data_IF_644929607502
#
_entry.id   IF_644929607502
#
_cell.length_a   1.000
_cell.length_b   1.000
_cell.length_c   1.000
_cell.angle_alpha   90.00
_cell.angle_beta   90.00
_cell.angle_gamma   90.00
#
_symmetry.space_group_name_H-M   'P 1'
#
loop_
_entity.id
_entity.type
_entity.pdbx_description
1 polymer ?
#
# COMPACT_ATOMS: atom_id res chain seq x y z
N UNK A 1 -38.43 -23.25 35.24
CA UNK A 1 -37.75 -21.90 35.59
C UNK A 1 -36.38 -21.70 35.28
N UNK A 2 -36.26 -20.63 34.14
CA UNK A 2 -34.81 -20.05 33.54
C UNK A 2 -34.31 -19.07 34.71
N UNK A 3 -33.66 -19.53 35.53
CA UNK A 3 -33.00 -18.20 36.77
C UNK A 3 -32.69 -17.24 36.25
N UNK A 4 -33.16 -15.79 36.10
CA UNK A 4 -32.78 -14.88 35.46
C UNK A 4 -31.45 -14.63 36.49
N UNK A 5 -30.33 -13.96 35.26
CA UNK A 5 -28.87 -13.41 36.53
C UNK A 5 -29.09 -11.86 37.28
N UNK A 6 -28.64 -11.77 38.10
CA UNK A 6 -28.76 -10.38 38.76
C UNK A 6 -28.06 -9.53 38.04
N UNK A 7 -29.29 -8.91 38.13
CA UNK A 7 -28.84 -7.35 36.82
C UNK A 7 -27.61 -6.54 37.21
N UNK A 8 -27.05 -6.82 38.30
CA UNK A 8 -25.37 -6.59 38.84
C UNK A 8 -24.69 -7.05 37.82
N UNK A 9 -24.88 -8.31 37.53
CA UNK A 9 -23.81 -9.06 36.80
C UNK A 9 -23.76 -8.98 35.58
N UNK A 10 -24.80 -8.66 35.22
CA UNK A 10 -25.28 -8.47 33.38
C UNK A 10 -24.88 -7.00 33.54
N UNK A 11 -24.69 -6.04 34.32
CA UNK A 11 -24.08 -4.58 33.91
C UNK A 11 -22.65 -4.80 34.12
N UNK A 12 -21.98 -5.34 34.65
CA UNK A 12 -20.36 -5.36 35.31
C UNK A 12 -20.14 -6.73 33.70
N UNK A 13 -20.88 -7.08 33.31
CA UNK A 13 -20.14 -8.15 31.95
C UNK A 13 -20.52 -6.97 30.55
N UNK A 14 -21.50 -6.08 30.65
CA UNK A 14 -21.58 -5.33 29.88
C UNK A 14 -20.77 -4.09 29.63
N UNK A 15 -20.19 -4.20 30.73
CA UNK A 15 -19.09 -2.73 31.29
C UNK A 15 -17.60 -3.47 30.52
N UNK A 16 -17.42 -4.78 30.96
CA UNK A 16 -15.87 -5.69 30.53
C UNK A 16 -16.31 -5.69 28.88
N UNK A 17 -17.65 -6.11 28.68
CA UNK A 17 -17.28 -6.06 27.00
C UNK A 17 -17.32 -4.71 26.32
N UNK A 18 -17.51 -4.00 26.84
CA UNK A 18 -17.26 -2.63 26.27
C UNK A 18 -15.90 -2.16 26.30
N UNK A 19 -15.50 -2.28 27.67
CA UNK A 19 -13.81 -2.21 27.90
C UNK A 19 -12.96 -2.62 27.17
N UNK A 20 -12.92 -3.87 26.53
CA UNK A 20 -12.30 -4.98 26.28
C UNK A 20 -12.77 -4.76 24.29
N UNK A 21 -13.76 -3.94 24.38
CA UNK A 21 -14.15 -3.38 22.56
C UNK A 21 -13.45 -1.86 22.43
N UNK A 22 -13.63 -1.44 23.54
CA UNK A 22 -12.48 0.19 23.80
C UNK A 22 -11.00 -0.48 23.50
N UNK A 23 -10.33 -0.88 24.07
CA UNK A 23 -9.31 -1.92 23.98
C UNK A 23 -8.63 -1.98 22.76
N UNK A 24 -9.45 -3.28 22.27
CA UNK A 24 -9.24 -3.92 21.02
C UNK A 24 -9.37 -2.73 19.54
N UNK A 25 -10.02 -1.61 19.97
CA UNK A 25 -10.46 -0.42 19.06
C UNK A 25 -8.51 0.31 19.04
N UNK A 26 -8.35 0.38 20.47
CA UNK A 26 -7.72 1.26 20.67
C UNK A 26 -6.30 0.30 19.90
N UNK A 27 -6.03 -0.76 20.60
CA UNK A 27 -4.77 -1.28 19.87
C UNK A 27 -4.30 -1.31 18.71
N UNK A 28 -5.93 -1.86 18.34
CA UNK A 28 -6.45 -1.71 16.26
C UNK A 28 -5.59 -0.61 15.69
N UNK A 29 -6.31 0.87 16.14
CA UNK A 29 -5.73 1.99 15.13
C UNK A 29 -4.55 2.36 15.90
N UNK A 30 -4.11 2.36 17.13
CA UNK A 30 -2.21 2.42 17.15
C UNK A 30 -1.58 1.45 17.03
N UNK A 31 -1.75 0.36 16.41
CA UNK A 31 -1.08 -0.72 15.87
C UNK A 31 0.40 -0.52 15.70
N UNK A 32 0.68 0.38 14.79
CA UNK A 32 1.81 0.72 14.16
C UNK A 32 2.46 1.37 15.11
N UNK A 33 2.23 2.37 15.61
CA UNK A 33 3.00 3.10 16.48
C UNK A 33 3.27 2.03 17.86
N UNK A 34 2.21 1.55 18.33
CA UNK A 34 2.77 0.39 19.37
C UNK A 34 3.84 -0.73 18.60
N UNK A 35 3.63 -1.29 17.63
CA UNK A 35 4.38 -2.26 17.65
C UNK A 35 5.64 -2.24 16.60
N UNK A 36 5.54 -0.84 15.40
CA UNK A 36 6.85 -0.52 14.64
C UNK A 36 6.00 -0.75 13.55
N UNK A 37 7.04 -1.59 12.40
CA UNK A 37 6.62 -2.41 11.40
C UNK A 37 6.64 -3.67 11.03
N UNK A 38 5.35 -4.06 10.45
CA UNK A 38 5.42 -5.60 10.95
C UNK A 38 6.39 -6.32 9.71
N UNK A 39 7.50 -6.66 10.49
CA UNK A 39 8.43 -7.30 9.69
C UNK A 39 9.70 -8.23 10.64
N UNK A 40 10.16 -9.06 10.36
CA UNK A 40 10.17 -10.65 11.15
C UNK A 40 11.81 -10.14 12.02
N UNK A 41 12.72 -9.22 11.46
CA UNK A 41 13.74 -8.53 12.14
C UNK A 41 13.84 -7.31 11.36
N UNK A 42 14.29 -6.47 12.01
CA UNK A 42 14.30 -5.03 12.91
C UNK A 42 16.52 -4.48 12.69
N UNK A 43 16.16 -4.97 14.18
CA UNK A 43 17.63 -4.97 14.67
C UNK A 43 18.13 -5.65 15.91
N UNK A 44 19.23 -6.06 16.23
CA UNK A 44 19.67 -6.54 17.11
C UNK A 44 20.81 -5.76 17.91
N UNK A 45 21.60 -6.32 19.01
CA UNK A 45 22.60 -5.44 19.51
C UNK A 45 23.74 -4.90 18.99
N UNK A 46 23.85 -5.53 17.56
CA UNK A 46 25.04 -5.31 17.02
C UNK A 46 24.66 -4.53 15.38
N UNK A 47 24.04 -5.01 14.93
CA UNK A 47 23.05 -4.64 13.33
C UNK A 47 21.40 -3.68 13.33
N UNK A 48 21.26 -3.33 12.88
CA UNK A 48 19.87 -2.72 11.74
C UNK A 48 19.98 -2.97 10.80
N UNK A 49 18.43 -3.23 9.79
CA UNK A 49 18.31 -3.64 8.85
C UNK A 49 17.63 -2.98 8.46
N UNK A 50 17.31 -1.94 6.79
CA UNK A 50 17.00 -0.56 6.75
C UNK A 50 15.23 -1.42 6.14
N UNK A 51 14.50 -0.56 6.45
CA UNK A 51 12.92 -0.68 6.12
C UNK A 51 12.56 -0.76 4.85
N UNK A 52 13.65 -0.34 4.21
CA UNK A 52 13.61 0.26 2.57
C UNK A 52 14.62 0.61 1.33
N UNK A 53 14.46 0.29 0.59
CA UNK A 53 15.95 0.08 -0.32
C UNK A 53 17.05 1.18 -0.18
N UNK A 54 17.92 1.08 0.11
CA UNK A 54 19.02 1.83 0.33
C UNK A 54 19.25 2.79 1.56
N UNK A 55 18.83 2.18 2.30
CA UNK A 55 18.18 3.42 3.67
C UNK A 55 17.01 4.23 3.99
N UNK A 56 16.25 4.22 2.75
CA UNK A 56 15.25 5.32 2.39
C UNK A 56 14.67 5.81 3.94
N UNK A 57 14.20 6.82 4.30
CA UNK A 57 13.36 6.91 5.37
C UNK A 57 11.84 6.71 5.76
N UNK A 58 11.14 6.53 4.34
CA UNK A 58 9.71 6.68 3.88
C UNK A 58 9.80 6.36 2.61
N UNK A 59 8.31 6.08 1.70
CA UNK A 59 7.95 5.37 0.89
C UNK A 59 6.66 6.38 0.46
N UNK A 60 6.64 6.64 -0.78
CA UNK A 60 5.54 7.58 -1.30
C UNK A 60 5.14 7.36 -2.89
N UNK A 61 3.98 6.68 -3.19
CA UNK A 61 2.86 6.47 -3.99
C UNK A 61 1.90 7.67 -4.12
N UNK A 62 1.96 7.53 -6.11
CA UNK A 62 0.90 8.63 -6.27
C UNK A 62 -0.22 7.49 -6.83
N UNK A 63 -1.17 7.36 -6.50
CA UNK A 63 -3.02 7.05 -7.57
C UNK A 63 -3.08 7.54 -8.31
N UNK A 64 -4.25 7.08 -9.33
CA UNK A 64 -4.86 7.73 -10.00
C UNK A 64 -6.42 7.28 -10.64
N UNK A 65 -7.16 7.35 -9.60
CA UNK A 65 -8.39 6.60 -10.08
C UNK A 65 -9.75 6.81 -11.23
N UNK A 66 -10.52 6.18 -11.82
CA UNK A 66 -11.71 6.69 -13.30
C UNK A 66 -10.99 7.13 -14.00
N UNK A 67 -9.63 5.84 -14.32
CA UNK A 67 -9.01 6.00 -15.89
C UNK A 67 -9.95 4.99 -16.49
N UNK A 68 -10.89 5.73 -17.82
CA UNK A 68 -11.40 4.63 -18.70
C UNK A 68 -11.27 4.79 -20.41
N UNK A 69 -11.46 4.21 -21.51
CA UNK A 69 -11.78 4.08 -22.36
C UNK A 69 -11.57 5.86 -23.23
N UNK A 70 -12.60 6.84 -22.43
CA UNK A 70 -12.77 8.18 -22.92
C UNK A 70 -11.65 9.02 -22.57
N UNK A 71 -10.88 8.64 -21.26
CA UNK A 71 -9.85 9.62 -20.72
C UNK A 71 -9.19 9.78 -21.91
N UNK A 72 -8.98 11.45 -21.58
CA UNK A 72 -7.81 11.68 -23.00
C UNK A 72 -6.75 11.39 -22.90
N UNK A 73 -5.76 10.76 -23.50
CA UNK A 73 -4.25 10.59 -23.36
C UNK A 73 -3.81 11.78 -22.82
N UNK A 74 -3.66 13.50 -23.33
CA UNK A 74 -3.10 13.80 -22.92
C UNK A 74 -3.38 13.82 -20.93
N UNK A 75 -4.23 13.79 -20.37
CA UNK A 75 -4.66 13.57 -18.81
C UNK A 75 -3.47 13.12 -18.38
N UNK A 76 -3.47 11.26 -19.26
CA UNK A 76 -2.17 10.71 -18.24
C UNK A 76 -0.86 11.19 -18.54
N UNK A 77 -0.55 12.07 -19.95
CA UNK A 77 0.52 12.23 -20.15
C UNK A 77 1.15 13.35 -19.25
N UNK A 78 0.09 14.49 -18.85
CA UNK A 78 0.43 15.59 -17.91
C UNK A 78 0.88 15.15 -16.61
N UNK A 79 0.08 14.23 -16.24
CA UNK A 79 0.67 13.65 -14.51
C UNK A 79 1.67 12.50 -14.80
N UNK A 80 1.80 12.14 -15.06
CA UNK A 80 2.92 11.33 -15.89
C UNK A 80 4.02 11.94 -15.78
N UNK A 81 4.48 12.87 -16.83
CA UNK A 81 5.34 13.36 -17.01
C UNK A 81 5.73 14.73 -15.82
N UNK A 82 5.10 15.01 -15.03
CA UNK A 82 5.31 15.98 -14.01
C UNK A 82 5.91 14.94 -13.22
N UNK A 83 5.09 14.35 -12.22
CA UNK A 83 5.84 12.83 -11.64
C UNK A 83 7.16 12.46 -11.84
N UNK A 84 7.33 11.68 -13.09
CA UNK A 84 8.29 11.34 -13.76
C UNK A 84 9.86 12.26 -13.34
N UNK A 85 9.13 14.09 -14.02
CA UNK A 85 10.55 14.97 -14.32
C UNK A 85 10.61 15.03 -12.22
N UNK A 86 9.93 14.61 -11.01
CA UNK A 86 10.50 14.77 -10.00
C UNK A 86 10.99 13.24 -9.25
N UNK A 87 11.05 12.02 -10.46
CA UNK A 87 11.78 10.75 -9.94
C UNK A 87 10.67 10.02 -9.66
N UNK A 88 9.25 10.25 -9.58
CA UNK A 88 7.89 9.72 -9.21
C UNK A 88 7.62 8.57 -10.33
N UNK A 89 7.30 7.45 -10.23
CA UNK A 89 5.96 6.36 -10.78
C UNK A 89 4.54 6.99 -10.39
N UNK A 90 4.09 6.65 -11.17
CA UNK A 90 2.38 6.45 -11.01
C UNK A 90 1.43 5.46 -11.29
N UNK A 91 0.65 5.04 -10.32
CA UNK A 91 -0.29 3.96 -10.53
C UNK A 91 -1.70 4.52 -11.42
N UNK A 92 -2.11 3.76 -12.36
CA UNK A 92 -3.34 4.33 -12.83
C UNK A 92 -4.56 3.38 -12.70
N UNK A 93 -5.34 3.09 -12.10
CA UNK A 93 -6.39 2.67 -11.82
C UNK A 93 -7.26 2.60 -12.71
N UNK A 94 -7.53 1.54 -13.77
CA UNK A 94 -8.06 1.70 -14.85
C UNK A 94 -9.48 0.72 -14.98
N UNK A 95 -10.62 0.99 -15.57
CA UNK A 95 -12.00 0.36 -15.61
C UNK A 95 -11.92 -0.30 -16.91
N UNK A 96 -12.09 -1.25 -17.17
CA UNK A 96 -11.99 -1.92 -18.65
C UNK A 96 -13.09 -1.57 -19.37
N UNK A 97 -14.40 -1.68 -18.55
CA UNK A 97 -15.48 -1.97 -19.80
C UNK A 97 -16.56 -1.06 -18.96
N UNK A 98 -16.24 0.93 -18.73
CA UNK A 98 -16.68 1.89 -18.16
C UNK A 98 -18.36 1.78 -18.26
N UNK A 99 -19.29 1.85 -17.31
CA UNK A 99 -20.81 1.62 -17.56
C UNK A 99 -21.21 0.48 -18.21
N UNK A 100 -20.76 -0.78 -18.73
CA UNK A 100 -20.67 -1.99 -19.35
C UNK A 100 -20.90 -1.36 -21.26
N UNK A 101 -20.53 -0.19 -21.21
CA UNK A 101 -20.51 0.64 -23.02
C UNK A 101 -19.29 0.76 -23.66
N UNK A 102 -18.18 1.21 -22.87
CA UNK A 102 -17.11 1.58 -23.00
C UNK A 102 -15.98 0.62 -22.72
N UNK A 103 -15.95 -0.49 -23.30
CA UNK A 103 -14.85 -1.13 -23.61
C UNK A 103 -13.44 -0.72 -24.31
N UNK A 104 -12.06 -1.06 -23.49
CA UNK A 104 -10.75 -1.07 -23.92
C UNK A 104 -10.68 -1.30 -25.00
N UNK A 105 -9.82 -1.48 -25.64
CA UNK A 105 -9.03 -2.33 -26.78
C UNK A 105 -7.70 -1.91 -27.04
N UNK A 106 -7.24 -3.09 -27.51
CA UNK A 106 -5.21 -2.53 -27.71
C UNK A 106 -5.19 -1.48 -28.78
N UNK A 107 -6.32 -1.10 -29.67
CA UNK A 107 -6.12 -0.04 -30.55
C UNK A 107 -6.66 1.24 -30.30
N UNK A 108 -7.48 1.36 -28.94
CA UNK A 108 -7.56 2.50 -28.05
C UNK A 108 -6.33 3.61 -28.12
N UNK A 109 -6.69 4.77 -28.32
CA UNK A 109 -5.23 5.74 -28.03
C UNK A 109 -4.85 5.80 -26.73
N UNK A 110 -6.19 5.78 -25.82
CA UNK A 110 -5.80 5.31 -24.18
C UNK A 110 -4.77 4.18 -23.97
N UNK A 111 -5.06 3.04 -24.32
CA UNK A 111 -4.34 2.10 -24.33
C UNK A 111 -3.25 1.92 -24.68
N UNK A 112 -2.48 2.88 -25.87
CA UNK A 112 -1.07 3.12 -26.56
C UNK A 112 -0.77 3.76 -25.58
N UNK A 113 -0.99 4.95 -24.77
CA UNK A 113 -0.35 5.80 -23.75
C UNK A 113 -0.69 5.08 -22.63
N UNK A 114 -1.54 4.04 -22.09
CA UNK A 114 -1.15 3.43 -21.12
C UNK A 114 0.30 2.25 -21.15
N UNK A 115 0.33 1.81 -22.11
CA UNK A 115 1.44 0.85 -22.64
C UNK A 115 2.71 1.48 -22.52
N UNK A 116 2.44 2.76 -23.29
CA UNK A 116 3.78 3.64 -23.26
C UNK A 116 4.43 3.87 -22.11
N UNK A 117 3.38 4.71 -21.28
CA UNK A 117 3.68 5.16 -19.47
C UNK A 117 4.33 3.36 -18.68
N UNK A 118 3.90 2.44 -19.05
CA UNK A 118 4.30 1.03 -18.37
C UNK A 118 5.57 0.72 -18.58
N UNK A 119 6.07 1.12 -19.98
CA UNK A 119 7.69 0.80 -20.27
C UNK A 119 8.62 1.85 -19.43
N UNK A 120 7.70 2.81 -19.15
CA UNK A 120 8.64 4.03 -18.55
C UNK A 120 8.73 3.82 -17.06
N UNK A 121 8.07 2.69 -16.51
CA UNK A 121 7.97 2.08 -14.87
C UNK A 121 6.65 2.45 -14.44
N UNK A 122 6.27 2.92 -14.83
CA UNK A 122 4.67 3.23 -14.46
C UNK A 122 3.56 2.20 -13.61
N UNK A 123 2.33 2.03 -13.46
CA UNK A 123 2.16 0.62 -13.42
C UNK A 123 0.47 0.94 -14.03
N UNK A 124 -0.70 0.24 -14.00
CA UNK A 124 -1.69 -0.22 -14.60
C UNK A 124 -2.31 -1.09 -13.27
N UNK A 125 -3.18 -0.36 -12.75
CA UNK A 125 -3.77 -1.18 -11.53
C UNK A 125 -5.55 -1.48 -12.33
N UNK A 126 -6.39 -2.33 -11.98
CA UNK A 126 -7.96 -2.65 -12.49
C UNK A 126 -8.99 -2.09 -10.97
N UNK A 127 -9.27 -1.04 -12.02
CA UNK A 127 -10.82 -0.08 -11.16
C UNK A 127 -11.82 -0.93 -11.20
N UNK A 128 -12.24 -2.44 -10.39
CA UNK A 128 -13.53 -3.23 -11.14
C UNK A 128 -13.50 -3.95 -12.58
N UNK A 129 -14.65 -3.82 -13.17
CA UNK A 129 -15.19 -3.63 -14.59
C UNK A 129 -15.78 -2.27 -15.06
N UNK A 130 -16.74 -2.27 -14.12
CA UNK A 130 -17.74 -1.55 -14.98
C UNK A 130 -18.17 -0.27 -14.37
N UNK A 131 -17.46 -0.14 -13.52
CA UNK A 131 -17.89 1.08 -12.15
C UNK A 131 -19.09 1.51 -12.46
N UNK A 132 -20.22 0.78 -12.28
CA UNK A 132 -21.53 0.61 -12.71
C UNK A 132 -22.34 0.48 -11.11
N UNK A 133 -23.35 0.74 -10.88
CA UNK A 133 -24.07 0.32 -9.36
C UNK A 133 -25.24 -0.62 -9.47
N UNK A 134 -25.25 -1.62 -8.87
CA UNK A 134 -26.51 -2.82 -8.89
C UNK A 134 -27.26 -1.62 -7.90
N UNK A 135 -28.49 -1.61 -8.74
CA UNK A 135 -29.79 -0.65 -7.96
C UNK A 135 -30.55 -2.04 -7.35
N UNK A 136 -29.85 -2.14 -5.86
CA UNK A 136 -30.09 -2.54 -4.69
C UNK A 136 -30.73 -1.37 -3.85
N UNK A 137 -32.32 -2.27 -3.20
CA UNK A 137 -33.12 -1.05 -2.80
C UNK A 137 -32.58 -0.26 -1.84
N UNK A 138 -33.03 1.28 -1.72
CA UNK A 138 -33.42 1.60 -0.65
C UNK A 138 -32.80 1.42 0.86
N UNK A 139 -32.50 2.88 1.36
CA UNK A 139 -32.25 3.36 3.28
C UNK A 139 -31.20 3.98 3.88
N UNK A 140 -30.20 4.00 2.93
CA UNK A 140 -28.75 3.98 3.61
C UNK A 140 -28.08 4.66 2.31
N UNK A 141 -27.61 5.95 2.55
CA UNK A 141 -26.62 6.73 1.40
C UNK A 141 -26.19 6.12 0.22
N UNK A 142 -26.75 6.30 -1.14
CA UNK A 142 -26.18 5.20 -2.68
C UNK A 142 -24.83 5.72 -2.67
N UNK A 143 -23.58 5.09 -1.97
CA UNK A 143 -22.71 4.46 -2.78
C UNK A 143 -22.46 3.39 -3.65
N UNK A 144 -21.95 3.88 -4.47
CA UNK A 144 -21.71 3.07 -5.52
C UNK A 144 -21.06 1.77 -5.19
N UNK A 145 -21.27 0.46 -5.00
CA UNK A 145 -20.86 -0.32 -4.47
C UNK A 145 -20.73 -1.65 -5.46
N UNK A 146 -19.74 -1.40 -6.11
CA UNK A 146 -19.49 -2.76 -7.81
C UNK A 146 -19.59 -3.88 -6.98
N UNK A 147 -18.90 -4.36 -5.32
CA UNK A 147 -18.52 -5.47 -5.47
C UNK A 147 -19.35 -5.94 -4.07
N UNK A 148 -19.12 -5.50 -2.48
CA UNK A 148 -19.61 -5.39 -1.53
C UNK A 148 -21.28 -6.10 -1.73
N UNK A 149 -21.42 -6.95 -0.83
CA UNK A 149 -23.14 -7.85 -1.06
C UNK A 149 -23.23 -8.51 -2.47
N UNK A 150 -22.51 -8.71 -3.50
CA UNK A 150 -22.24 -9.45 -4.55
C UNK A 150 -22.02 -11.05 -4.07
N UNK A 151 -23.03 -11.96 -4.99
CA UNK A 151 -22.05 -13.12 -4.59
C UNK A 151 -20.50 -13.25 -5.57
N UNK A 152 -20.01 -14.40 -4.55
CA UNK A 152 -18.73 -14.36 -4.52
C UNK A 152 -18.20 -15.07 -6.35
N UNK A 153 -19.25 -16.07 -6.68
CA UNK A 153 -19.01 -16.07 -7.87
C UNK A 153 -19.21 -14.63 -9.06
N UNK A 154 -19.88 -13.78 -8.69
CA UNK A 154 -20.08 -12.46 -9.92
C UNK A 154 -19.19 -11.67 -9.58
N UNK A 155 -18.42 -11.89 -8.26
CA UNK A 155 -17.37 -10.70 -7.91
C UNK A 155 -16.03 -11.64 -8.43
N UNK A 156 -16.42 -12.60 -8.77
CA UNK A 156 -14.72 -13.66 -9.66
C UNK A 156 -14.91 -13.15 -10.84
N UNK A 157 -15.88 -13.08 -11.19
CA UNK A 157 -16.54 -13.21 -12.81
C UNK A 157 -15.67 -11.43 -12.94
N UNK A 158 -16.56 -10.64 -12.28
CA UNK A 158 -15.90 -9.30 -12.83
C UNK A 158 -14.46 -9.12 -12.72
N UNK A 159 -13.89 -9.01 -11.47
CA UNK A 159 -12.44 -9.15 -11.48
C UNK A 159 -11.69 -9.95 -12.81
N UNK A 160 -11.77 -10.92 -12.94
CA UNK A 160 -11.25 -11.77 -13.23
C UNK A 160 -11.59 -11.49 -15.01
N UNK A 161 -12.97 -10.91 -15.62
CA UNK A 161 -13.08 -10.58 -17.13
C UNK A 161 -12.09 -9.00 -17.08
N UNK A 162 -12.30 -8.24 -15.59
CA UNK A 162 -11.50 -6.81 -16.23
C UNK A 162 -10.02 -7.01 -16.09
N UNK A 163 -9.23 -8.07 -15.92
CA UNK A 163 -8.12 -8.45 -15.71
C UNK A 163 -8.11 -8.72 -16.81
N UNK A 164 -8.54 -9.32 -17.40
CA UNK A 164 -8.51 -10.60 -18.67
C UNK A 164 -8.66 -9.23 -19.85
N UNK A 165 -9.29 -8.23 -20.07
CA UNK A 165 -9.56 -6.89 -20.72
C UNK A 165 -8.21 -6.05 -20.76
N UNK A 166 -7.69 -5.98 -19.80
CA UNK A 166 -6.45 -5.05 -19.65
C UNK A 166 -5.16 -6.38 -20.48
N UNK A 167 -5.13 -7.56 -20.00
CA UNK A 167 -4.20 -8.35 -20.41
C UNK A 167 -4.04 -8.80 -21.50
N UNK A 168 -4.93 -8.69 -22.32
CA UNK A 168 -5.82 -8.95 -23.35
C UNK A 168 -5.09 -7.78 -24.63
N UNK A 169 -5.08 -6.30 -23.77
CA UNK A 169 -4.27 -5.27 -24.52
C UNK A 169 -2.95 -5.09 -24.32
N UNK A 170 -2.00 -6.22 -23.60
CA UNK A 170 -0.63 -6.43 -23.20
C UNK A 170 -0.37 -5.48 -22.03
N UNK A 171 -1.21 -5.06 -21.11
CA UNK A 171 -0.62 -4.10 -20.08
C UNK A 171 -0.90 -5.79 -18.98
N UNK A 172 0.08 -5.53 -18.07
CA UNK A 172 0.47 -6.38 -17.04
C UNK A 172 -0.48 -5.25 -15.82
N UNK A 173 -1.23 -6.59 -15.09
CA UNK A 173 -2.18 -5.64 -13.99
C UNK A 173 -2.02 -6.27 -12.88
N UNK A 174 -0.91 -6.50 -12.14
CA UNK A 174 -0.61 -6.97 -10.34
C UNK A 174 -1.61 -6.43 -9.38
N UNK A 175 -2.11 -5.67 -9.34
CA UNK A 175 -2.89 -4.65 -8.43
C UNK A 175 -4.59 -4.52 -8.76
N UNK A 176 -5.16 -4.32 -7.52
CA UNK A 176 -6.49 -3.70 -7.48
C UNK A 176 -7.24 -2.62 -6.56
N UNK A 177 -8.06 -2.21 -6.95
CA UNK A 177 -8.97 -1.13 -6.64
C UNK A 177 -10.41 -1.42 -6.43
N UNK A 178 -11.25 -1.56 -5.73
CA UNK A 178 -12.67 -1.67 -6.14
C UNK A 178 -12.74 -0.13 -6.13
N UNK A 179 -14.01 -0.31 -7.42
CA UNK A 179 -14.93 1.60 -7.34
C UNK A 179 -15.47 1.54 -5.88
N UNK A 180 -15.30 3.16 -5.65
CA UNK A 180 -16.12 3.47 -3.98
C UNK A 180 -15.71 2.80 -2.59
N UNK A 181 -14.58 1.85 -3.31
CA UNK A 181 -13.82 1.31 -1.83
C UNK A 181 -14.57 0.17 -1.31
N UNK A 182 -15.21 -0.47 -2.30
CA UNK A 182 -16.57 -1.51 -2.14
C UNK A 182 -16.10 -2.64 -2.05
N UNK A 183 -14.98 -2.96 -1.68
CA UNK A 183 -14.06 -4.44 -1.57
C UNK A 183 -14.81 -4.75 -0.08
N UNK A 184 -15.06 -6.49 -0.39
CA UNK A 184 -15.73 -7.13 0.84
C UNK A 184 -14.74 -8.37 1.14
N UNK A 185 -14.77 -9.14 2.40
CA UNK A 185 -13.95 -10.29 2.95
C UNK A 185 -13.79 -11.83 1.17
N UNK A 186 -14.91 -11.18 0.64
CA UNK A 186 -15.35 -12.35 -0.53
C UNK A 186 -14.22 -11.41 -1.32
N UNK A 187 -14.14 -10.13 -1.90
CA UNK A 187 -13.29 -9.27 -2.41
C UNK A 187 -11.96 -9.71 -2.46
N UNK A 188 -11.12 -9.70 -1.23
CA UNK A 188 -9.99 -10.20 -1.11
C UNK A 188 -9.62 -11.11 -1.39
N UNK A 189 -10.07 -12.35 -0.86
CA UNK A 189 -10.37 -13.83 -1.29
C UNK A 189 -10.23 -14.08 -2.39
N UNK A 190 -10.64 -13.71 -3.43
CA UNK A 190 -10.33 -13.65 -5.00
C UNK A 190 -9.43 -13.31 -5.34
N UNK A 191 -9.11 -11.94 -4.81
CA UNK A 191 -7.40 -11.30 -5.29
C UNK A 191 -6.30 -12.21 -5.20
N UNK A 192 -6.58 -12.47 -4.07
CA UNK A 192 -5.10 -13.76 -3.05
C UNK A 192 -5.30 -15.00 -4.33
N UNK A 193 -6.92 -15.65 -4.78
CA UNK A 193 -6.97 -16.52 -5.57
C UNK A 193 -6.82 -16.62 -6.97
N UNK A 194 -6.72 -15.18 -7.32
CA UNK A 194 -6.38 -14.95 -8.55
C UNK A 194 -5.04 -14.25 -9.15
N UNK A 195 -3.70 -14.38 -7.83
CA UNK A 195 -2.88 -14.56 -8.01
C UNK A 195 -2.32 -12.44 -8.22
N UNK A 196 -3.53 -11.92 -7.77
CA UNK A 196 -3.24 -10.13 -7.33
C UNK A 196 -2.20 -9.94 -6.26
N UNK A 197 -1.24 -9.40 -6.53
CA UNK A 197 -0.01 -8.88 -5.68
C UNK A 197 -0.09 -8.08 -4.31
N UNK A 198 -1.35 -7.56 -4.90
CA UNK A 198 -1.86 -6.24 -3.64
C UNK A 198 -3.86 -5.62 -4.11
N UNK A 199 -4.02 -5.37 -3.17
CA UNK A 199 -4.74 -4.49 -3.08
C UNK A 199 -4.67 -3.07 -2.51
N UNK A 200 -6.15 -1.91 -2.95
CA UNK A 200 -5.42 -0.51 -2.40
C UNK A 200 -7.35 0.03 -2.02
N UNK A 201 -7.58 -1.28 -1.57
CA UNK A 201 -9.35 -0.76 -0.51
C UNK A 201 -9.48 -0.27 0.79
N UNK A 202 -8.84 0.92 0.65
CA UNK A 202 -9.08 1.21 1.90
C UNK A 202 -9.97 1.69 3.27
N UNK A 203 -11.27 1.23 2.50
CA UNK A 203 -12.61 0.73 3.36
C UNK A 203 -12.68 -0.33 4.30
N UNK A 204 -11.61 -1.53 4.44
CA UNK A 204 -11.81 -2.63 4.83
C UNK A 204 -11.14 -2.59 6.32
N UNK A 205 -12.00 -2.28 7.17
CA UNK A 205 -11.94 -2.16 9.07
C UNK A 205 -11.71 -1.01 8.99
N UNK A 206 -12.74 -0.63 10.21
CA UNK A 206 -13.21 -1.87 11.47
C UNK A 206 -14.17 -2.24 10.99
N UNK A 207 -14.88 -3.80 11.76
CA UNK A 207 -16.24 -3.96 11.94
C UNK A 207 -17.76 -2.70 12.16
N UNK A 208 -18.94 -3.28 11.85
CA UNK A 208 -19.68 -2.49 11.64
C UNK A 208 -20.17 -1.44 12.64
N UNK A 209 -19.61 -2.21 13.79
CA UNK A 209 -19.71 -1.75 15.19
C UNK A 209 -18.93 -0.30 15.77
N UNK A 210 -17.85 -0.14 14.89
CA UNK A 210 -16.86 0.88 14.43
C UNK A 210 -17.03 2.12 13.72
N UNK A 211 -18.51 2.43 13.13
CA UNK A 211 -18.76 2.91 11.98
C UNK A 211 -18.19 4.51 12.53
N UNK A 212 -18.58 5.07 13.81
CA UNK A 212 -18.01 6.58 14.17
C UNK A 212 -16.79 6.36 14.23
N UNK A 213 -15.14 6.22 13.63
CA UNK A 213 -14.64 6.07 14.05
C UNK A 213 -13.45 6.16 12.44
N UNK A 214 -14.29 6.02 11.53
CA UNK A 214 -13.26 5.60 9.97
C UNK A 214 -12.40 6.60 9.87
N UNK A 215 -12.18 7.75 10.03
CA UNK A 215 -11.53 9.18 9.77
C UNK A 215 -9.50 8.84 10.43
N UNK A 216 -10.23 8.18 11.48
CA UNK A 216 -9.43 8.62 12.38
C UNK A 216 -8.21 7.24 12.35
N UNK A 217 -9.02 6.04 11.61
CA UNK A 217 -8.23 4.77 11.35
C UNK A 217 -7.00 5.14 10.24
N UNK A 218 -7.72 5.17 8.87
CA UNK A 218 -6.80 5.82 7.93
C UNK A 218 -5.40 6.34 7.80
N UNK A 219 -5.68 7.54 8.80
CA UNK A 219 -4.95 8.40 9.46
C UNK A 219 -3.85 7.81 10.43
N UNK A 220 -4.07 6.51 10.52
CA UNK A 220 -3.39 5.63 11.78
C UNK A 220 -2.46 4.63 10.98
N UNK A 221 -2.46 3.85 9.98
CA UNK A 221 -2.43 2.88 9.31
C UNK A 221 -0.65 3.37 8.65
N UNK A 222 0.30 3.06 8.80
CA UNK A 222 1.95 3.64 8.28
C UNK A 222 2.35 2.51 7.47
N UNK A 223 2.02 1.31 8.05
CA UNK A 223 2.72 0.36 7.01
C UNK A 223 1.46 -0.62 6.24
N UNK A 224 1.50 -1.23 5.25
CA UNK A 224 0.64 -2.01 4.62
C UNK A 224 0.32 -3.33 5.77
N UNK A 225 -0.57 -4.32 5.36
CA UNK A 225 -0.94 -4.96 6.02
C UNK A 225 -1.80 -6.08 5.19
N UNK A 226 -1.81 -7.18 5.71
CA UNK A 226 -2.35 -8.59 5.25
C UNK A 226 -4.02 -8.87 6.03
N UNK A 227 -4.94 -8.50 5.48
CA UNK A 227 -6.15 -8.18 5.55
C UNK A 227 -6.75 -10.07 6.01
N UNK A 228 -7.35 -10.66 6.76
CA UNK A 228 -8.22 -11.77 7.23
C UNK A 228 -7.09 -12.62 6.88
N UNK A 229 -5.98 -12.33 7.19
CA UNK A 229 -4.92 -13.77 7.38
C UNK A 229 -4.72 -14.15 5.64
N UNK A 230 -4.77 -13.65 4.67
CA UNK A 230 -4.53 -13.57 3.60
C UNK A 230 -3.08 -13.14 3.54
N UNK A 231 -2.71 -14.01 2.14
CA UNK A 231 -0.98 -13.44 2.00
C UNK A 231 -1.19 -12.17 0.77
N UNK A 232 -2.25 -11.76 1.02
CA UNK A 232 -2.60 -10.63 0.13
C UNK A 232 -2.25 -8.88 0.52
N UNK A 233 -1.30 -8.07 0.03
CA UNK A 233 -0.99 -7.46 0.76
C UNK A 233 -1.97 -6.07 0.48
N UNK A 234 -2.43 -5.30 1.43
CA UNK A 234 -3.42 -4.26 1.19
C UNK A 234 -2.61 -2.11 1.18
N UNK A 235 -3.01 -1.51 0.14
CA UNK A 235 -2.31 0.01 0.63
C UNK A 235 -3.31 0.41 1.08
N UNK A 236 -3.57 1.69 2.02
CA UNK A 236 -4.30 2.54 2.36
C UNK A 236 -3.68 3.89 1.79
N UNK A 237 -4.65 4.28 0.55
CA UNK A 237 -4.58 5.66 0.37
C UNK A 237 -4.75 6.74 1.48
N UNK A 238 -4.46 7.69 1.34
CA UNK A 238 -4.63 8.93 2.74
C UNK A 238 -4.80 10.05 2.18
N UNK A 239 -5.54 9.61 1.10
CA UNK A 239 -7.34 10.73 0.98
C UNK A 239 -7.11 11.79 -0.30
N UNK A 240 -8.34 12.07 -0.88
CA UNK A 240 -7.85 12.77 -1.96
C UNK A 240 -8.19 14.24 -1.80
N UNK A 241 -6.68 15.15 -1.97
CA UNK A 241 -7.56 16.39 -1.36
C UNK A 241 -7.60 17.09 -2.76
N UNK A 242 -7.70 16.98 -3.92
CA UNK A 242 -7.58 17.61 -5.04
C UNK A 242 -9.52 17.76 -5.23
N UNK A 243 -10.28 16.77 -4.51
CA UNK A 243 -11.80 16.50 -5.17
C UNK A 243 -12.63 17.90 -4.11
N UNK A 244 -11.75 18.44 -2.99
CA UNK A 244 -12.55 19.26 -1.93
C UNK A 244 -12.22 20.80 -2.36
N UNK A 245 -12.78 21.80 -2.92
CA UNK A 245 -12.87 22.85 -3.58
C UNK A 245 -11.23 23.49 -2.72
N UNK A 246 -10.38 23.38 -4.46
CA UNK A 246 -9.41 23.87 -4.16
C UNK A 246 -8.68 24.77 -3.11
N UNK A 247 -8.20 24.38 -1.76
CA UNK A 247 -8.10 25.75 -0.74
C UNK A 247 -6.99 25.49 -0.77
N UNK A 248 -6.39 27.15 -0.68
CA UNK A 248 -4.82 26.85 0.03
C UNK A 248 -4.17 25.80 0.81
N UNK A 249 -5.23 25.44 2.05
CA UNK A 249 -4.51 24.37 3.04
C UNK A 249 -4.54 22.98 2.62
N UNK A 250 -4.53 23.16 1.29
CA UNK A 250 -4.70 21.10 1.11
C UNK A 250 -3.33 20.84 0.58
N UNK A 251 -2.25 22.48 0.70
CA UNK A 251 -1.11 21.81 0.92
C UNK A 251 -0.52 21.32 2.58
N UNK A 252 -1.48 22.33 3.20
CA UNK A 252 -1.08 22.43 4.76
C UNK A 252 -0.90 21.01 5.14
N UNK A 253 -2.79 20.70 5.08
CA UNK A 253 -3.09 19.15 5.33
C UNK A 253 -2.44 17.89 4.30
N UNK A 254 -2.24 17.78 3.67
CA UNK A 254 -1.05 17.16 2.98
C UNK A 254 0.19 17.03 3.33
N UNK A 255 0.90 18.15 3.50
CA UNK A 255 2.17 18.46 4.80
C UNK A 255 2.36 17.19 5.86
N UNK A 256 1.04 18.09 6.46
CA UNK A 256 0.64 17.71 8.20
C UNK A 256 0.58 15.84 8.01
N UNK A 257 0.06 15.45 7.44
CA UNK A 257 -0.55 14.30 6.97
C UNK A 257 1.18 13.53 6.81
N UNK A 258 1.19 13.52 5.46
CA UNK A 258 3.05 13.26 5.47
C UNK A 258 3.76 13.41 6.24
N UNK A 259 4.43 14.82 7.10
CA UNK A 259 5.22 14.32 7.92
C UNK A 259 4.56 13.68 9.24
N UNK A 260 3.48 13.30 9.71
CA UNK A 260 3.22 12.80 10.47
C UNK A 260 3.59 11.05 10.06
N UNK A 261 3.18 10.66 8.97
CA UNK A 261 3.56 9.18 8.53
C UNK A 261 5.33 8.94 8.19
N UNK A 262 6.01 9.99 7.35
CA UNK A 262 7.76 10.44 7.54
C UNK A 262 7.75 9.99 9.30
N UNK A 263 7.67 10.53 10.01
CA UNK A 263 8.01 10.32 11.31
C UNK A 263 8.29 8.87 11.63
N UNK A 264 7.19 8.48 11.08
CA UNK A 264 7.39 6.33 11.95
C UNK A 264 7.77 5.96 10.83
N UNK A 265 8.52 6.65 9.31
CA UNK A 265 9.24 5.92 8.55
C UNK A 265 8.26 5.13 7.53
N UNK A 266 6.80 5.75 7.57
CA UNK A 266 5.31 4.80 6.92
C UNK A 266 5.50 4.73 5.71
N UNK A 267 4.34 4.20 5.03
CA UNK A 267 4.12 4.96 3.03
C UNK A 267 2.97 5.66 3.46
N UNK A 268 3.15 6.68 2.32
CA UNK A 268 2.62 7.60 2.15
C UNK A 268 1.43 7.54 0.66
N UNK A 269 0.32 7.02 0.44
CA UNK A 269 0.07 6.78 -0.77
C UNK A 269 -0.96 8.03 -1.21
N UNK A 270 -0.33 8.89 -2.06
CA UNK A 270 -1.42 10.45 -2.23
C UNK A 270 -2.21 9.33 -3.56
N UNK A 271 -3.79 9.59 -3.47
CA UNK A 271 -4.51 9.56 -4.27
C UNK A 271 -5.60 10.42 -4.82
N UNK A 272 -5.85 10.70 -6.03
CA UNK A 272 -6.74 11.47 -6.75
C UNK A 272 -7.36 10.71 -7.95
N UNK A 273 -7.90 11.37 -8.65
CA UNK A 273 -9.12 10.78 -10.09
C UNK A 273 -8.13 11.58 -11.21
N UNK A 274 -8.39 11.08 -12.22
CA UNK A 274 -8.16 12.06 -13.40
C UNK A 274 -8.39 13.20 -14.11
N UNK A 275 -9.41 13.28 -13.63
CA UNK A 275 -10.32 14.39 -13.88
C UNK A 275 -10.39 15.87 -13.07
N UNK A 276 -10.18 15.54 -11.86
CA UNK A 276 -9.66 16.42 -10.30
C UNK A 276 -8.31 16.71 -11.08
N UNK A 277 -6.97 16.24 -10.93
CA UNK A 277 -6.02 16.39 -10.71
C UNK A 277 -5.41 17.18 -12.37
N UNK A 278 -5.72 17.04 -13.16
CA UNK A 278 -5.49 17.52 -14.59
C UNK A 278 -6.14 19.06 -14.37
N UNK A 279 -7.37 19.48 -13.19
CA UNK A 279 -6.79 21.22 -13.43
C UNK A 279 -5.87 22.11 -12.64
N UNK A 280 -5.58 23.34 -13.49
CA UNK A 280 -4.32 24.06 -13.12
C UNK A 280 -3.94 23.92 -12.15
N UNK A 281 -5.22 24.77 -11.38
CA UNK A 281 -4.43 25.06 -9.72
C UNK A 281 -4.75 23.70 -9.07
N UNK A 282 -4.71 22.52 -9.87
CA UNK A 282 -4.26 20.72 -9.07
C UNK A 282 -2.85 20.47 -9.32
N UNK A 283 -2.97 21.16 -10.64
CA UNK A 283 -1.60 20.85 -11.01
C UNK A 283 -0.34 21.85 -10.48
N UNK A 284 -0.30 22.74 -10.27
CA UNK A 284 -0.17 23.76 -8.92
C UNK A 284 0.59 23.14 -7.75
N UNK A 285 -0.91 22.81 -7.10
CA UNK A 285 -0.79 22.30 -5.57
C UNK A 285 -0.16 21.00 -5.67
N UNK A 286 -0.05 20.12 -6.93
CA UNK A 286 1.10 19.07 -6.49
C UNK A 286 2.42 19.38 -7.23
N UNK A 287 2.98 20.12 -7.92
CA UNK A 287 4.33 20.76 -7.94
C UNK A 287 4.45 21.20 -6.87
N UNK A 288 3.61 21.80 -6.14
CA UNK A 288 4.44 22.80 -4.76
C UNK A 288 4.53 21.49 -3.34
N UNK A 289 3.52 20.53 -3.93
CA UNK A 289 3.68 19.02 -3.25
C UNK A 289 5.05 18.09 -3.04
N UNK A 290 4.81 18.34 -4.84
CA UNK A 290 6.79 17.42 -4.94
C UNK A 290 7.59 18.26 -4.52
N UNK A 291 8.01 19.45 -4.89
CA UNK A 291 9.40 20.15 -4.18
C UNK A 291 9.15 19.92 -3.18
N UNK A 292 8.22 20.36 -2.50
CA UNK A 292 8.45 20.04 -1.00
C UNK A 292 9.07 18.53 -0.24
N UNK A 293 8.38 17.34 -1.02
CA UNK A 293 8.69 15.92 -0.72
C UNK A 293 9.94 15.66 -1.46
N UNK A 294 10.94 16.27 -2.55
CA UNK A 294 12.01 16.36 -2.86
C UNK A 294 12.98 16.65 -2.09
N UNK A 295 12.87 17.25 -0.64
CA UNK A 295 13.66 17.65 0.35
C UNK A 295 13.45 16.88 1.09
N UNK A 296 13.62 15.74 0.98
CA UNK A 296 13.15 14.72 2.14
C UNK A 296 13.53 13.20 1.16
N UNK A 297 14.18 12.07 2.34
CA UNK A 297 14.32 11.23 2.10
C UNK A 297 13.58 10.08 2.01
N UNK A 298 12.96 9.76 0.51
CA UNK A 298 11.83 9.64 0.02
C UNK A 298 12.25 8.39 -0.60
N UNK A 299 12.11 6.86 -0.48
CA UNK A 299 11.89 5.53 -1.49
C UNK A 299 10.46 6.27 -2.64
N UNK A 300 10.62 6.05 -4.03
CA UNK A 300 9.35 6.30 -4.91
C UNK A 300 9.01 5.47 -6.26
N UNK A 301 8.82 4.23 -5.46
CA UNK A 301 8.06 3.42 -6.17
C UNK A 301 6.86 3.28 -6.68
N UNK A 302 6.24 1.85 -7.73
CA UNK A 302 4.94 2.07 -8.05
C UNK A 302 4.51 0.77 -7.09
N UNK A 303 3.11 0.90 -7.00
CA UNK A 303 2.96 0.04 -5.80
C UNK A 303 3.19 -1.64 -6.30
N UNK A 304 3.49 -2.32 -7.20
CA UNK A 304 4.01 -3.35 -7.62
C UNK A 304 5.72 -3.60 -6.54
N UNK A 305 6.66 -2.62 -6.99
CA UNK A 305 7.86 -2.54 -6.54
C UNK A 305 8.04 -2.41 -4.97
N UNK A 306 6.85 -1.80 -4.75
CA UNK A 306 6.41 -1.84 -3.12
C UNK A 306 5.98 -2.86 -2.36
N UNK A 307 5.11 -3.81 -3.41
CA UNK A 307 4.66 -4.74 -2.86
C UNK A 307 5.57 -5.93 -2.73
N UNK A 308 6.35 -6.18 -3.48
CA UNK A 308 7.40 -7.17 -3.77
C UNK A 308 8.26 -6.94 -2.62
N UNK A 309 9.26 -6.01 -2.66
CA UNK A 309 9.68 -5.26 -1.49
C UNK A 309 9.40 -6.05 -0.12
N UNK A 310 8.07 -5.42 0.00
CA UNK A 310 7.66 -5.52 0.78
C UNK A 310 7.05 -6.95 1.89
N UNK A 311 6.62 -8.03 0.60
CA UNK A 311 6.97 -9.39 0.99
C UNK A 311 8.53 -9.83 1.10
N UNK A 312 9.28 -9.57 0.49
CA UNK A 312 10.45 -9.91 1.20
C UNK A 312 10.91 -9.46 2.06
N UNK A 313 10.79 -8.41 2.77
CA UNK A 313 11.30 -7.59 3.55
C UNK A 313 10.36 -7.57 4.75
N UNK A 314 8.91 -7.82 4.63
CA UNK A 314 8.72 -8.75 6.21
C UNK A 314 8.94 -10.50 6.63
N UNK A 315 9.09 -10.88 5.33
CA UNK A 315 9.64 -12.38 5.66
C UNK A 315 11.78 -12.45 5.65
N UNK A 316 12.33 -11.46 5.99
CA UNK A 316 13.68 -11.71 6.10
C UNK A 316 13.68 -10.97 7.41
N UNK A 317 14.30 -12.68 8.17
CA UNK A 317 15.24 -13.04 8.73
C UNK A 317 16.50 -12.60 9.49
N UNK A 318 17.28 -12.15 10.36
CA UNK A 318 18.68 -12.22 10.65
C UNK A 318 19.38 -12.79 11.57
N UNK A 319 20.21 -13.19 11.83
CA UNK A 319 21.11 -13.64 13.17
C UNK A 319 22.24 -13.54 12.97
N UNK A 320 22.55 -13.17 14.44
CA UNK A 320 24.38 -12.53 14.44
C UNK A 320 24.85 -12.82 15.57
N UNK A 321 25.80 -13.61 15.02
CA UNK A 321 27.25 -14.14 15.52
C UNK A 321 28.57 -13.45 15.76
N UNK A 322 28.80 -13.38 16.95
CA UNK A 322 30.65 -13.17 16.69
C UNK A 322 31.41 -14.61 17.44
N UNK A 323 32.38 -14.63 16.17
CA UNK A 323 33.29 -15.90 16.64
C UNK A 323 35.02 -15.15 16.58
N UNK A 324 35.22 -14.66 17.31
CA UNK A 324 36.87 -13.86 17.98
C UNK A 324 36.48 -12.60 17.44
N UNK A 325 37.45 -12.10 15.98
CA UNK A 325 37.20 -11.09 15.42
C UNK A 325 35.95 -10.68 14.42
N UNK A 326 35.35 -11.73 14.18
CA UNK A 326 34.58 -11.64 13.17
C UNK A 326 33.12 -11.54 13.73
N UNK A 327 32.00 -10.51 12.91
CA UNK A 327 30.47 -10.70 13.35
C UNK A 327 30.12 -11.37 12.10
N UNK A 328 29.62 -12.88 12.17
CA UNK A 328 28.85 -13.59 10.93
C UNK A 328 27.04 -13.02 11.55
N UNK A 329 26.78 -12.37 9.71
CA UNK A 329 25.51 -12.08 9.84
C UNK A 329 24.62 -13.08 8.89
N UNK A 330 23.74 -13.78 9.47
CA UNK A 330 23.10 -15.16 8.68
C UNK A 330 21.86 -14.05 8.29
N UNK A 331 21.93 -13.91 6.93
CA UNK A 331 20.40 -13.82 6.20
C UNK A 331 19.34 -15.17 6.11
N UNK A 332 18.09 -15.05 6.63
CA UNK A 332 16.89 -16.38 6.11
C UNK A 332 15.96 -15.51 5.59
N UNK A 333 15.55 -15.74 3.98
CA UNK A 333 14.91 -15.61 3.04
C UNK A 333 13.41 -16.17 3.81
N UNK A 334 11.98 -15.95 3.79
CA UNK A 334 10.85 -16.48 4.00
C UNK A 334 10.49 -16.89 2.05
N UNK A 335 10.45 -16.02 1.41
CA UNK A 335 10.66 -16.46 0.20
C UNK A 335 11.60 -15.94 -0.75
N UNK A 336 11.30 -16.25 -2.02
CA UNK A 336 12.33 -15.77 -3.48
C UNK A 336 12.57 -14.80 -4.03
N UNK A 337 11.83 -14.07 -3.24
CA UNK A 337 12.11 -12.07 -3.56
C UNK A 337 12.81 -11.72 -3.23
N UNK A 338 13.28 -10.51 -4.39
CA UNK A 338 15.19 -10.07 -3.99
C UNK A 338 14.79 -8.69 -3.19
N UNK A 339 16.06 -8.33 -2.67
CA UNK A 339 15.87 -7.49 -1.97
C UNK A 339 17.31 -6.43 -2.14
N UNK A 340 17.04 -5.96 -3.34
CA UNK A 340 18.18 -5.24 -4.06
C UNK A 340 18.09 -3.95 -3.08
N UNK A 341 19.37 -3.52 -2.75
CA UNK A 341 19.61 -2.21 -2.50
C UNK A 341 19.03 -2.62 -0.39
N UNK A 342 19.33 -3.71 -0.20
CA UNK A 342 19.19 -4.21 1.11
C UNK A 342 20.26 -3.52 2.18
N UNK A 343 19.84 -2.56 2.83
CA UNK A 343 21.05 -1.99 3.74
C UNK A 343 21.17 -2.63 5.18
N UNK A 344 22.39 -2.84 5.67
CA UNK A 344 22.22 -3.52 6.94
C UNK A 344 23.43 -2.14 7.42
N UNK A 345 22.93 -1.49 9.32
CA UNK A 345 23.91 -0.83 9.67
C UNK A 345 24.25 -1.33 11.00
N UNK A 346 25.75 -1.06 10.93
CA UNK A 346 26.72 -1.83 11.92
C UNK A 346 26.38 -0.76 13.84
N UNK A 347 25.94 -0.91 14.40
CA UNK A 347 25.59 -0.52 15.55
C UNK A 347 26.86 0.33 16.31
N UNK A 348 27.30 1.18 17.56
CA UNK A 348 28.52 1.67 17.93
C UNK A 348 29.62 0.50 18.69
N UNK A 349 28.71 -0.49 19.42
CA UNK A 349 29.90 -1.35 19.73
C UNK A 349 29.44 -2.42 19.40
N UNK A 350 30.70 -2.96 18.29
CA UNK A 350 30.23 -4.35 18.15
C UNK A 350 31.98 -5.27 18.61
N UNK A 351 31.77 -6.12 19.29
CA UNK A 351 32.96 -6.41 19.76
C UNK A 351 34.09 -7.42 18.59
N UNK A 352 34.07 -7.45 17.49
CA UNK A 352 34.43 -7.43 16.31
C UNK A 352 35.11 -6.27 15.09
N UNK A 353 35.94 -6.81 14.29
CA UNK A 353 36.61 -5.44 13.45
C UNK A 353 36.13 -5.98 12.04
N UNK A 354 35.51 -7.33 11.71
CA UNK A 354 35.30 -8.06 10.75
C UNK A 354 33.63 -8.29 10.68
N UNK A 355 33.08 -8.57 9.67
CA UNK A 355 32.07 -8.77 9.25
C UNK A 355 32.17 -9.83 7.70
N UNK A 356 31.13 -10.95 8.02
CA UNK A 356 30.71 -11.87 6.94
C UNK A 356 29.62 -11.93 6.88
N UNK A 357 28.31 -11.37 5.81
CA UNK A 357 26.96 -11.30 5.56
C UNK A 357 27.44 -13.21 4.63
N UNK A 358 26.46 -13.60 5.07
CA UNK A 358 25.83 -15.31 4.47
C UNK A 358 24.57 -15.64 4.31
N UNK A 359 23.97 -15.89 3.46
CA UNK A 359 22.53 -16.86 3.01
C UNK A 359 22.28 -18.19 4.11
N UNK A 360 21.66 -18.48 3.95
CA UNK A 360 20.57 -19.47 4.67
C UNK A 360 21.68 -20.88 4.52
N UNK A 361 22.45 -21.07 3.16
CA UNK A 361 23.27 -22.17 2.93
C UNK A 361 24.86 -22.09 3.31
N UNK A 362 25.08 -20.65 3.84
CA UNK A 362 26.14 -20.82 4.56
C UNK A 362 27.02 -19.92 3.21
N UNK A 363 26.48 -19.52 2.23
CA UNK A 363 27.20 -18.70 0.78
C UNK A 363 27.29 -17.29 1.79
N UNK A 364 28.96 -17.11 1.40
CA UNK A 364 29.38 -15.74 2.03
C UNK A 364 28.66 -14.49 0.43
N UNK A 365 27.84 -14.16 1.01
CA UNK A 365 26.97 -12.52 0.19
C UNK A 365 28.18 -11.49 0.25
N UNK A 366 28.66 -11.36 1.34
CA UNK A 366 29.46 -9.99 1.09
C UNK A 366 30.44 -10.11 2.91
N UNK A 367 31.71 -9.65 2.29
CA UNK A 367 32.60 -9.32 3.76
C UNK A 367 33.72 -8.35 3.79
N UNK A 368 33.79 -7.64 5.15
CA UNK A 368 34.43 -6.14 5.17
C UNK A 368 34.35 -6.22 6.21
N UNK A 369 34.88 -5.02 6.48
CA UNK A 369 35.18 -4.00 8.05
C UNK A 369 34.07 -3.07 8.55
N UNK A 370 33.48 -3.55 9.81
CA UNK A 370 33.25 -3.08 10.45
C UNK A 370 32.68 -1.29 10.36
N UNK A 371 33.89 -0.78 10.31
CA UNK A 371 34.57 0.54 10.32
C UNK A 371 33.73 1.08 9.22
N UNK A 372 32.97 0.49 7.97
CA UNK A 372 32.86 0.63 6.82
C UNK A 372 30.95 1.27 7.53
N UNK A 373 30.84 1.25 8.58
CA UNK A 373 29.61 1.40 9.30
C UNK A 373 28.32 1.02 8.28
N UNK A 374 27.98 1.02 7.06
CA UNK A 374 27.41 0.65 6.33
C UNK A 374 27.28 -0.14 5.47
N UNK A 375 26.40 -0.74 4.97
CA UNK A 375 26.89 -2.13 3.94
C UNK A 375 25.41 -2.09 2.95
N UNK A 376 25.48 -2.04 2.30
CA UNK A 376 24.18 -2.29 1.26
C UNK A 376 24.70 -3.61 -0.06
N UNK A 377 23.66 -4.55 -0.07
CA UNK A 377 24.07 -5.98 -0.80
C UNK A 377 22.08 -5.81 -1.39
N UNK A 378 22.87 -6.65 -2.93
CA UNK A 378 21.44 -7.08 -3.21
C UNK A 378 21.41 -8.81 -2.90
N UNK A 379 20.19 -9.02 -1.97
CA UNK A 379 20.20 -10.32 -1.62
C UNK A 379 19.11 -11.23 -1.97
#
# INVERSE_FOLDING_TARGET
MKKRLPKKIICISVFVVVLCGLAASVIHYYRDIIFGPPVFFKDDNYISIGLYPYNYKSAVVFTIDDVYKLTEPEKILNVTDILESHGYKVVFFVIPYYKGRYKITSTDPLTKTLIEITKRGNEVGLHGLTHHISRYKVGVANIAREFAGLPYGEQKRRIYVGRKILEDCGLTVNGFRAPAYSADRNTLEILERLDFLYGADAAVYPPPYEAFGNRKFVESVYYPYHPAELNLIEFVSHGDFFRTHLNPKNFIIMKTRFERIYKYNGIFVLYSHIELINTPQSMKLLTEMLNYLDTKDIWKPNLTELALWWKAREELYADTQIEGNTLTIKLEKGNELNLDGLTITFKKYIPAENYKIVNEEGVIIKKGSIKEGVVVINY
#
